data_IF_886308203003
#
_entry.id   IF_886308203003
#
_cell.length_a   1.000
_cell.length_b   1.000
_cell.length_c   1.000
_cell.angle_alpha   90.00
_cell.angle_beta   90.00
_cell.angle_gamma   90.00
#
_symmetry.space_group_name_H-M   'P 1'
#
loop_
_entity.id
_entity.type
_entity.pdbx_description
1 polymer ?
#
# COMPACT_ATOMS: atom_id res chain seq x y z
N UNK A 1 14.44 -5.34 -11.59
CA UNK A 1 14.60 -4.08 -10.68
C UNK A 1 15.67 -4.84 -9.67
N UNK A 2 16.83 -4.12 -9.00
CA UNK A 2 17.67 -4.55 -8.18
C UNK A 2 17.43 -3.58 -6.87
N UNK A 3 18.17 -4.35 -5.62
CA UNK A 3 18.08 -3.66 -4.50
C UNK A 3 18.85 -2.44 -4.73
N UNK A 4 18.62 -1.17 -3.84
CA UNK A 4 19.77 0.10 -4.04
C UNK A 4 20.27 0.26 -2.64
N UNK A 5 21.24 0.89 -2.07
CA UNK A 5 21.38 1.61 -0.56
C UNK A 5 20.69 2.69 -0.19
N UNK A 6 20.04 3.80 -1.04
CA UNK A 6 19.67 4.49 -1.41
C UNK A 6 18.77 4.60 -2.70
N UNK A 7 17.60 5.43 -2.40
CA UNK A 7 16.65 6.21 -3.57
C UNK A 7 16.35 7.41 -3.73
N UNK A 8 16.37 8.23 -4.74
CA UNK A 8 16.18 9.01 -5.21
C UNK A 8 14.39 9.38 -5.56
N UNK A 9 14.03 9.28 -4.62
CA UNK A 9 12.59 9.58 -4.68
C UNK A 9 11.63 10.69 -5.73
N UNK A 10 10.92 10.45 -6.56
CA UNK A 10 10.18 11.29 -7.36
C UNK A 10 9.51 12.14 -6.49
N UNK A 11 9.17 13.29 -6.74
CA UNK A 11 7.68 14.47 -6.75
C UNK A 11 5.72 12.99 -7.28
N UNK A 12 6.35 12.50 -8.32
CA UNK A 12 5.04 12.41 -8.62
C UNK A 12 5.65 10.58 -9.48
N UNK A 13 4.49 10.24 -9.70
CA UNK A 13 4.84 8.29 -10.52
C UNK A 13 3.65 8.56 -11.09
N UNK A 14 4.21 7.46 -12.26
CA UNK A 14 2.85 6.31 -12.62
C UNK A 14 2.04 5.25 -11.81
N UNK A 15 0.86 6.00 -11.75
CA UNK A 15 -0.02 5.13 -11.33
C UNK A 15 -1.15 4.56 -11.90
N UNK A 16 -2.35 3.57 -11.77
CA UNK A 16 -3.27 3.01 -12.35
C UNK A 16 -4.41 3.39 -11.15
N UNK A 17 -5.10 4.40 -11.58
CA UNK A 17 -6.28 5.02 -10.36
C UNK A 17 -7.71 5.04 -11.24
N UNK A 18 -8.62 4.92 -9.98
CA UNK A 18 -10.30 4.99 -10.41
C UNK A 18 -10.67 5.83 -9.42
N UNK A 19 -11.67 6.67 -9.94
CA UNK A 19 -12.32 7.62 -9.20
C UNK A 19 -13.73 7.76 -8.47
N UNK A 20 -14.30 6.43 -8.86
CA UNK A 20 -15.32 5.82 -8.41
C UNK A 20 -15.65 4.28 -8.49
N UNK A 21 -16.79 3.69 -7.52
CA UNK A 21 -16.70 1.85 -8.09
C UNK A 21 -17.38 2.36 -9.62
N UNK A 22 -16.71 0.90 -10.43
CA UNK A 22 -17.19 1.10 -11.69
C UNK A 22 -16.76 2.23 -12.68
N UNK A 23 -15.87 3.53 -11.92
CA UNK A 23 -15.17 4.09 -13.18
C UNK A 23 -14.06 3.65 -14.17
N UNK A 24 -14.11 4.40 -15.40
CA UNK A 24 -12.70 3.48 -16.12
C UNK A 24 -11.33 3.89 -14.94
N UNK A 25 -10.81 2.37 -15.27
CA UNK A 25 -9.23 2.46 -14.58
C UNK A 25 -8.34 3.75 -15.52
N UNK A 26 -7.74 4.79 -14.90
CA UNK A 26 -6.51 5.25 -15.88
C UNK A 26 -5.61 5.48 -15.31
N UNK A 27 -4.59 5.60 -16.66
CA UNK A 27 -3.26 5.14 -16.07
C UNK A 27 -2.85 6.89 -15.65
N UNK A 28 -2.17 7.21 -14.90
CA UNK A 28 -1.97 8.76 -14.29
C UNK A 28 -0.03 8.79 -14.22
N UNK A 29 0.13 9.26 -15.07
CA UNK A 29 1.42 9.69 -14.85
C UNK A 29 2.40 10.91 -13.70
N UNK A 30 1.24 11.80 -13.19
CA UNK A 30 1.79 12.44 -12.15
C UNK A 30 0.67 12.26 -10.85
N UNK A 31 0.81 10.89 -10.88
CA UNK A 31 0.44 10.45 -9.32
C UNK A 31 1.13 11.00 -8.12
N UNK A 32 1.11 11.98 -6.97
CA UNK A 32 1.77 12.00 -6.25
C UNK A 32 2.20 11.08 -5.31
N UNK A 33 3.71 10.85 -4.75
CA UNK A 33 4.72 9.83 -4.18
C UNK A 33 4.87 11.08 -2.73
N UNK A 34 4.21 9.91 -2.15
CA UNK A 34 4.64 10.34 0.18
C UNK A 34 6.09 10.56 0.02
N UNK A 35 6.61 11.85 0.32
CA UNK A 35 8.00 12.06 0.40
C UNK A 35 8.50 11.41 1.72
N UNK A 36 9.57 10.80 1.75
CA UNK A 36 10.05 10.24 2.82
C UNK A 36 9.75 11.07 4.46
N UNK A 37 10.10 12.44 4.53
CA UNK A 37 9.70 13.08 5.46
C UNK A 37 8.45 12.76 6.00
N UNK A 38 7.43 12.88 4.76
CA UNK A 38 6.18 12.72 5.46
C UNK A 38 5.78 11.08 5.70
N UNK A 39 6.44 10.62 5.74
CA UNK A 39 6.02 9.36 6.58
C UNK A 39 6.16 9.31 7.88
N UNK A 40 5.30 8.60 8.35
CA UNK A 40 4.75 8.15 9.91
C UNK A 40 5.95 7.43 10.83
N UNK A 41 6.06 7.57 11.77
CA UNK A 41 6.65 5.72 12.67
C UNK A 41 5.28 4.76 12.08
N UNK A 42 6.57 3.91 11.57
CA UNK A 42 5.84 2.74 11.28
C UNK A 42 5.69 2.39 9.91
N UNK A 43 5.38 3.48 8.98
CA UNK A 43 5.24 3.61 7.95
C UNK A 43 7.01 3.16 7.04
N UNK A 44 6.35 2.56 5.69
CA UNK A 44 7.61 2.67 4.74
C UNK A 44 7.04 2.90 3.56
N UNK A 45 8.35 3.20 2.45
CA UNK A 45 7.67 3.65 1.20
C UNK A 45 8.38 2.61 0.35
N UNK A 46 7.45 2.00 -0.22
CA UNK A 46 8.21 0.61 -1.23
C UNK A 46 8.31 1.06 -2.90
N UNK A 47 9.53 1.19 -3.35
CA UNK A 47 9.74 0.84 -4.74
C UNK A 47 9.21 -0.32 -5.69
N UNK A 48 8.23 0.04 -5.77
CA UNK A 48 7.38 -1.38 -6.66
C UNK A 48 7.73 -1.82 -8.03
N UNK A 49 8.60 -3.17 -8.27
CA UNK A 49 9.08 -3.94 -9.22
C UNK A 49 8.07 -4.58 -9.72
N UNK A 50 7.07 -5.32 -9.22
CA UNK A 50 6.21 -5.74 -9.78
C UNK A 50 4.71 -6.26 -9.12
N UNK A 51 3.92 -6.07 -9.30
CA UNK A 51 2.79 -6.61 -8.42
C UNK A 51 1.45 -7.54 -9.30
N UNK A 52 1.11 -8.55 -8.35
CA UNK A 52 0.49 -9.52 -8.84
C UNK A 52 -1.29 -8.84 -9.39
N UNK A 53 -2.32 -9.43 -9.82
CA UNK A 53 -3.64 -8.63 -10.36
C UNK A 53 -4.52 -10.12 -9.68
N UNK A 54 -5.41 -9.93 -8.72
CA UNK A 54 -6.23 -10.80 -8.54
C UNK A 54 -7.70 -10.57 -9.00
N UNK A 55 -8.52 -11.53 -8.58
CA UNK A 55 -9.60 -11.64 -8.51
C UNK A 55 -10.39 -10.35 -7.85
N UNK A 56 -10.06 -10.81 -6.46
CA UNK A 56 -10.18 -9.38 -5.52
C UNK A 56 -10.07 -8.22 -5.93
N UNK A 57 -9.49 -7.63 -6.97
CA UNK A 57 -9.18 -5.93 -7.19
C UNK A 57 -10.23 -6.07 -7.99
N UNK A 58 -11.00 -6.61 -8.25
CA UNK A 58 -11.70 -6.35 -9.68
C UNK A 58 -13.21 -6.20 -9.10
N UNK A 59 -13.58 -7.62 -7.89
CA UNK A 59 -14.60 -7.25 -6.68
C UNK A 59 -14.32 -5.67 -6.44
N UNK A 60 -13.49 -5.25 -5.46
CA UNK A 60 -13.48 -4.13 -4.49
C UNK A 60 -13.50 -2.47 -5.90
N UNK A 61 -12.93 -3.14 -6.98
CA UNK A 61 -13.49 -1.98 -7.92
C UNK A 61 -14.75 -1.78 -8.47
N UNK A 62 -15.44 -3.01 -8.67
CA UNK A 62 -17.11 -2.98 -9.15
C UNK A 62 -17.79 -2.95 -7.69
N UNK A 63 -17.05 -2.22 -6.40
CA UNK A 63 -18.05 -1.99 -5.46
C UNK A 63 -18.38 -3.22 -4.20
N UNK A 64 -17.85 -4.32 -4.89
CA UNK A 64 -18.44 -6.07 -4.20
C UNK A 64 -17.61 -5.61 -2.54
N UNK A 65 -17.88 -6.03 -1.66
CA UNK A 65 -17.23 -6.61 -0.28
C UNK A 65 -17.81 -5.49 0.90
N UNK A 66 -16.93 -5.22 1.74
CA UNK A 66 -17.89 -4.50 3.40
C UNK A 66 -17.69 -3.10 2.78
N UNK A 67 -18.71 -2.60 3.19
CA UNK A 67 -18.74 -0.94 2.56
C UNK A 67 -17.84 -0.50 3.87
N UNK A 68 -17.01 -0.23 3.71
CA UNK A 68 -15.45 0.07 4.08
C UNK A 68 -15.33 1.78 3.82
N UNK A 69 -15.01 2.97 4.17
CA UNK A 69 -14.96 4.35 3.30
C UNK A 69 -13.53 3.92 2.23
N UNK A 70 -13.92 4.21 1.23
CA UNK A 70 -12.51 4.17 0.20
C UNK A 70 -11.78 5.38 0.05
N UNK A 71 -10.64 5.45 -0.10
CA UNK A 71 -10.11 7.21 -0.55
C UNK A 71 -10.29 7.23 -1.97
N UNK A 72 -11.41 7.42 -2.83
CA UNK A 72 -11.67 8.17 -4.03
C UNK A 72 -11.02 9.81 -4.16
N UNK A 73 -10.29 9.93 -5.28
CA UNK A 73 -9.40 8.55 -6.18
C UNK A 73 -8.59 7.98 -5.73
N UNK A 74 -8.29 6.92 -5.86
CA UNK A 74 -7.87 5.32 -5.18
C UNK A 74 -6.86 4.48 -6.25
N UNK A 75 -6.45 4.23 -5.63
CA UNK A 75 -4.97 2.71 -6.48
C UNK A 75 -5.17 1.88 -5.93
N UNK A 76 -5.40 0.72 -6.85
CA UNK A 76 -5.97 -0.84 -6.16
C UNK A 76 -5.11 -1.64 -6.08
N UNK A 77 -4.89 -2.63 -6.01
CA UNK A 77 -3.22 -3.85 -5.81
C UNK A 77 -3.47 -4.20 -4.17
N UNK A 78 -2.92 -5.14 -4.14
CA UNK A 78 -2.41 -5.59 -2.82
C UNK A 78 -1.65 -7.19 -3.15
N UNK A 79 -1.09 -7.04 -3.98
CA UNK A 79 -0.59 -8.21 -4.71
C UNK A 79 1.37 -7.76 -5.09
N UNK A 80 1.67 -6.47 -4.33
CA UNK A 80 3.22 -5.66 -4.83
C UNK A 80 4.47 -6.38 -4.04
N UNK A 81 5.08 -6.51 -4.90
CA UNK A 81 6.61 -6.86 -4.15
C UNK A 81 7.76 -5.63 -4.81
N UNK A 82 8.36 -5.54 -3.89
CA UNK A 82 9.44 -4.39 -4.18
C UNK A 82 10.59 -4.24 -3.09
N UNK A 83 11.33 -2.74 -3.09
CA UNK A 83 12.04 -2.48 -2.22
C UNK A 83 12.06 -1.66 -1.60
N UNK A 84 12.19 -1.71 -0.24
CA UNK A 84 11.87 -0.27 0.77
C UNK A 84 13.14 0.69 0.47
N UNK A 85 12.51 2.10 0.09
CA UNK A 85 12.92 2.97 -0.40
C UNK A 85 13.29 4.16 0.59
N UNK A 86 12.69 3.68 1.83
CA UNK A 86 12.91 5.10 2.75
C UNK A 86 11.85 4.04 3.88
N UNK A 87 11.93 4.73 5.04
CA UNK A 87 11.50 4.13 5.97
C UNK A 87 10.83 5.50 7.46
N UNK A 88 9.85 5.50 7.84
CA UNK A 88 9.04 7.07 8.54
C UNK A 88 10.10 6.97 9.82
N UNK A 89 10.34 8.29 9.71
CA UNK A 89 11.05 8.23 11.14
C UNK A 89 10.83 7.92 12.41
N UNK A 90 11.24 7.38 13.98
CA UNK A 90 11.20 7.23 14.77
C UNK A 90 10.46 5.47 14.65
N UNK A 91 10.44 5.05 13.40
CA UNK A 91 10.08 3.57 12.85
C UNK A 91 11.12 2.28 13.88
N UNK A 92 10.68 1.80 14.81
CA UNK A 92 11.15 1.04 15.99
C UNK A 92 11.46 -0.97 14.63
N UNK A 93 12.27 -0.72 13.94
CA UNK A 93 12.50 -1.78 12.88
C UNK A 93 13.09 -2.60 12.66
N UNK A 94 14.06 -3.72 12.50
CA UNK A 94 15.30 -4.29 11.51
C UNK A 94 15.34 -4.12 10.31
N UNK A 95 14.25 -3.90 9.57
CA UNK A 95 14.53 -3.40 8.06
C UNK A 95 15.16 -2.49 8.00
N UNK A 96 15.44 -2.83 6.82
CA UNK A 96 16.67 -1.54 5.92
C UNK A 96 16.33 -1.19 4.60
N UNK A 97 16.64 -0.20 4.33
CA UNK A 97 16.46 0.70 2.87
C UNK A 97 17.41 -0.91 1.78
N UNK A 98 16.28 -1.03 0.82
CA UNK A 98 16.96 -2.03 0.18
C UNK A 98 16.63 -3.45 0.31
N UNK A 99 15.97 -3.54 1.32
CA UNK A 99 15.39 -5.13 1.77
C UNK A 99 14.03 -5.45 0.87
N UNK A 100 13.68 -6.65 0.44
CA UNK A 100 12.93 -7.22 -0.06
C UNK A 100 11.96 -7.42 0.76
N UNK A 101 10.41 -6.84 -0.02
CA UNK A 101 9.53 -6.63 0.95
C UNK A 101 8.21 -6.97 -0.07
N UNK A 102 7.04 -7.44 0.46
CA UNK A 102 5.81 -7.75 -0.55
C UNK A 102 4.88 -6.57 0.56
N UNK A 103 3.71 -6.26 -0.81
CA UNK A 103 2.59 -5.49 -0.45
C UNK A 103 1.29 -6.12 -0.14
N UNK A 104 1.13 -6.47 0.82
CA UNK A 104 -0.42 -7.39 1.20
C UNK A 104 -1.49 -6.97 1.46
N UNK A 105 -3.15 -7.87 1.60
CA UNK A 105 -4.14 -7.44 1.65
C UNK A 105 -4.16 -6.81 2.72
N UNK A 106 -3.81 -7.04 3.62
CA UNK A 106 -3.73 -7.01 5.20
C UNK A 106 -2.74 -5.68 5.18
N UNK A 107 -3.21 -4.50 5.09
CA UNK A 107 -2.00 -3.23 5.16
C UNK A 107 -1.72 -2.86 6.92
N UNK A 108 -2.59 -3.12 8.11
CA UNK A 108 -2.21 -2.81 9.28
C UNK A 108 -3.65 -2.94 10.31
N UNK A 109 -3.16 -3.38 11.32
CA UNK A 109 -3.85 -3.68 11.75
C UNK A 109 -3.60 -3.05 13.87
N UNK A 110 -4.85 -3.32 14.78
CA UNK A 110 -4.29 -2.22 15.97
C UNK A 110 -3.44 -3.02 16.93
N UNK A 111 -2.91 -4.33 17.04
CA UNK A 111 -1.91 -5.00 17.42
C UNK A 111 -2.48 -4.88 18.59
N UNK A 112 -3.83 -4.50 19.45
CA UNK A 112 -3.60 -4.56 20.95
C UNK A 112 -5.37 -5.89 21.19
N UNK A 113 -6.03 -5.64 20.29
CA UNK A 113 -7.22 -6.20 20.48
C UNK A 113 -7.81 -7.59 21.10
N UNK A 114 -8.36 -8.86 21.56
CA UNK A 114 -8.63 -9.87 21.68
C UNK A 114 -8.08 -10.85 20.01
N UNK A 115 -8.56 -10.45 18.80
CA UNK A 115 -8.50 -10.80 18.38
C UNK A 115 -6.90 -10.96 17.10
N UNK A 116 -6.29 -10.23 17.64
CA UNK A 116 -4.75 -9.54 17.14
C UNK A 116 -4.12 -10.40 18.24
N UNK A 117 -4.23 -10.17 19.46
CA UNK A 117 -3.31 -11.21 20.57
C UNK A 117 -3.64 -12.42 20.73
N UNK A 118 -4.49 -13.22 19.47
CA UNK A 118 -4.97 -14.48 19.13
C UNK A 118 -4.38 -14.75 17.95
N UNK A 119 -3.55 -13.60 17.22
CA UNK A 119 -3.02 -13.85 15.57
C UNK A 119 -4.52 -13.85 14.75
N UNK A 120 -5.25 -13.71 15.17
CA UNK A 120 -6.11 -13.57 13.95
C UNK A 120 -6.78 -12.03 13.28
N UNK A 121 -5.44 -11.41 13.25
CA UNK A 121 -5.49 -9.95 12.68
C UNK A 121 -6.13 -9.65 11.84
N UNK A 122 -6.49 -10.61 10.83
CA UNK A 122 -7.66 -10.08 9.83
C UNK A 122 -9.08 -10.19 10.16
N UNK A 123 -9.62 -10.28 11.30
CA UNK A 123 -10.55 -9.68 12.18
C UNK A 123 -11.12 -8.23 12.64
N UNK A 124 -9.76 -8.22 12.53
CA UNK A 124 -9.57 -6.64 13.67
C UNK A 124 -10.72 -5.95 13.39
N UNK A 125 -10.99 -4.78 13.78
CA UNK A 125 -11.92 -3.62 13.56
C UNK A 125 -11.56 -2.80 13.19
N UNK A 126 -10.08 -2.68 13.44
CA UNK A 126 -9.05 -1.32 12.81
C UNK A 126 -8.19 -2.13 11.75
N UNK A 127 -8.37 -3.13 11.30
CA UNK A 127 -7.71 -3.13 10.30
C UNK A 127 -8.00 -2.34 8.79
N UNK A 128 -6.76 -1.86 8.51
CA UNK A 128 -6.24 -0.99 7.14
C UNK A 128 -6.12 -2.07 5.95
N UNK A 129 -6.72 -2.05 4.95
CA UNK A 129 -6.34 -3.03 3.56
C UNK A 129 -6.18 -2.38 2.55
N UNK A 130 -5.05 -2.86 1.80
CA UNK A 130 -4.31 -2.69 0.72
C UNK A 130 -5.10 -2.50 -0.56
N UNK A 131 -5.60 -1.17 -1.48
CA UNK A 131 -6.17 -1.46 -2.09
C UNK A 131 -7.83 -1.33 -2.12
N UNK A 132 -8.23 -1.15 -0.80
CA UNK A 132 -9.37 -1.19 -0.35
C UNK A 132 -9.80 0.32 0.49
N UNK A 133 -8.88 0.74 2.24
CA UNK A 133 -9.12 1.63 2.90
C UNK A 133 -7.76 2.47 2.53
N UNK A 134 -6.49 2.26 1.45
CA UNK A 134 -5.94 2.97 1.72
C UNK A 134 -5.39 2.42 0.28
N UNK A 135 -4.54 3.39 -0.25
CA UNK A 135 -3.77 3.28 -1.41
C UNK A 135 -3.18 1.54 -1.73
N UNK A 136 -3.22 1.08 -3.19
CA UNK A 136 -2.60 -0.33 -3.42
C UNK A 136 -1.14 -0.19 -4.05
N UNK A 137 -1.14 -1.27 -4.27
CA UNK A 137 0.45 -2.10 -5.06
C UNK A 137 0.10 -1.02 -6.77
N UNK A 138 -0.76 -0.88 -7.46
CA UNK A 138 -0.88 -0.55 -8.83
C UNK A 138 -0.14 0.84 -9.09
N UNK A 139 0.73 1.04 -8.17
CA UNK A 139 1.71 2.44 -8.48
C UNK A 139 3.65 2.12 -8.22
N UNK A 140 4.59 2.56 -8.80
CA UNK A 140 5.30 2.62 -8.78
C UNK A 140 6.20 2.76 -7.32
N UNK A 141 5.71 3.96 -6.34
CA UNK A 141 5.83 4.30 -4.94
C UNK A 141 4.53 3.77 -4.45
N UNK A 142 4.49 2.60 -3.18
CA UNK A 142 3.49 2.46 -2.69
C UNK A 142 3.92 2.45 -0.39
N UNK A 143 3.23 3.14 -0.09
CA UNK A 143 3.34 3.75 1.31
C UNK A 143 2.49 1.78 2.07
N UNK A 144 3.27 1.55 2.74
CA UNK A 144 2.73 0.23 3.98
C UNK A 144 3.23 0.51 5.47
N UNK A 145 2.74 -0.33 6.31
CA UNK A 145 2.72 -0.30 7.50
C UNK A 145 3.61 -1.00 8.18
#
# INVERSE_FOLDING_TARGET
MKPQDSYTVPKTQTAVMYEANNAPLQVREGWPVVQPQDLKPGEVLIRIAYTGVCHSDLSVWEGEGPPLPKPFPMVAGHEGTGYIAAIGEHTRTNLKIGDAVGVKWLAHTCLGCEDCRKGHETTCASAGVHGLTCHGSFQQWCVSF
#
